data_IF_296875828141
#
_entry.id   IF_296875828141
#
_cell.length_a   1.000
_cell.length_b   1.000
_cell.length_c   1.000
_cell.angle_alpha   90.00
_cell.angle_beta   90.00
_cell.angle_gamma   90.00
#
_symmetry.space_group_name_H-M   'P 1'
#
loop_
_entity.id
_entity.type
_entity.pdbx_description
1 polymer ?
#
# COMPACT_ATOMS: atom_id res chain seq x y z
N UNK A 1 -5.94 -13.25 -20.89
CA UNK A 1 -7.17 -12.86 -20.17
C UNK A 1 -6.77 -12.88 -18.76
N UNK A 2 -7.57 -11.78 -18.00
CA UNK A 2 -7.79 -11.62 -16.52
C UNK A 2 -8.44 -12.99 -16.26
N UNK A 3 -7.59 -13.23 -14.98
CA UNK A 3 -8.30 -14.56 -13.82
C UNK A 3 -9.65 -13.96 -13.39
N UNK A 4 -11.00 -14.36 -13.85
CA UNK A 4 -11.79 -13.88 -13.27
C UNK A 4 -12.43 -14.12 -11.73
N UNK A 5 -11.34 -15.24 -11.45
CA UNK A 5 -11.69 -15.26 -9.72
C UNK A 5 -10.76 -14.37 -8.91
N UNK A 6 -9.39 -14.06 -9.05
CA UNK A 6 -8.81 -12.68 -9.07
C UNK A 6 -9.58 -11.62 -9.03
N UNK A 7 -9.77 -11.44 -9.79
CA UNK A 7 -10.67 -9.91 -10.56
C UNK A 7 -11.90 -10.05 -9.80
N UNK A 8 -12.97 -10.70 -9.20
CA UNK A 8 -13.77 -10.98 -8.13
C UNK A 8 -13.59 -10.50 -6.89
N UNK A 9 -12.11 -11.04 -6.68
CA UNK A 9 -11.97 -11.07 -5.41
C UNK A 9 -11.37 -10.27 -5.02
N UNK A 10 -10.70 -9.22 -5.57
CA UNK A 10 -10.23 -7.84 -5.86
C UNK A 10 -11.25 -6.63 -5.68
N UNK A 11 -12.57 -7.14 -6.48
CA UNK A 11 -13.75 -6.04 -6.10
C UNK A 11 -14.38 -6.03 -4.73
N UNK A 12 -14.04 -7.55 -4.13
CA UNK A 12 -14.76 -8.09 -2.75
C UNK A 12 -13.45 -7.17 -2.22
N UNK A 13 -12.77 -7.13 -1.96
CA UNK A 13 -11.96 -6.62 -1.28
C UNK A 13 -11.83 -5.07 -1.09
N UNK A 14 -12.11 -4.68 -2.41
CA UNK A 14 -12.47 -2.77 -2.02
C UNK A 14 -13.56 -2.96 -1.24
N UNK A 15 -14.62 -3.80 -0.97
CA UNK A 15 -15.84 -3.38 -0.66
C UNK A 15 -15.36 -3.52 1.01
N UNK A 16 -14.48 -4.17 1.22
CA UNK A 16 -14.18 -4.02 3.06
C UNK A 16 -13.20 -3.61 3.45
N UNK A 17 -12.80 -2.17 2.63
CA UNK A 17 -12.20 -0.94 3.34
C UNK A 17 -13.17 -0.03 3.61
N UNK A 18 -14.13 0.55 3.32
CA UNK A 18 -15.35 1.12 4.20
C UNK A 18 -16.12 0.74 5.16
N UNK A 19 -15.82 -0.67 5.18
CA UNK A 19 -16.57 -1.66 6.28
C UNK A 19 -15.63 -1.56 7.54
N UNK A 20 -13.98 -1.79 7.12
CA UNK A 20 -13.02 -1.86 7.95
C UNK A 20 -12.96 -0.29 8.54
N UNK A 21 -13.00 0.61 7.91
CA UNK A 21 -13.02 1.84 8.07
C UNK A 21 -14.37 2.25 9.08
N UNK A 22 -15.36 1.85 8.88
CA UNK A 22 -16.68 2.01 9.44
C UNK A 22 -16.38 2.02 11.24
N UNK A 23 -15.76 0.24 11.27
CA UNK A 23 -15.35 -0.43 12.27
C UNK A 23 -14.39 0.11 13.05
N UNK A 24 -13.29 0.58 12.54
CA UNK A 24 -11.93 1.43 13.54
C UNK A 24 -12.53 2.73 14.38
N UNK A 25 -13.62 3.16 13.64
CA UNK A 25 -13.98 4.60 13.93
C UNK A 25 -14.92 4.43 15.28
N UNK A 26 -15.73 3.21 15.08
CA UNK A 26 -16.76 2.79 16.13
C UNK A 26 -15.89 2.10 17.13
N UNK A 27 -15.02 1.63 17.05
CA UNK A 27 -14.14 1.46 18.48
C UNK A 27 -12.96 1.96 18.89
N UNK A 28 -12.77 3.15 18.27
CA UNK A 28 -11.47 4.18 18.62
C UNK A 28 -12.27 5.18 19.52
N UNK A 29 -11.54 5.49 20.65
CA UNK A 29 -11.26 6.66 21.47
C UNK A 29 -11.87 8.08 20.65
N UNK A 30 -12.49 8.44 21.50
CA UNK A 30 -12.77 10.06 21.02
C UNK A 30 -11.58 10.77 21.02
N UNK A 31 -10.22 10.44 21.37
CA UNK A 31 -9.08 11.09 20.53
C UNK A 31 -8.47 10.14 19.99
N UNK A 32 -8.62 9.13 19.38
CA UNK A 32 -8.32 8.58 18.20
C UNK A 32 -8.86 8.72 16.82
N UNK A 33 -10.33 8.95 17.15
CA UNK A 33 -11.12 9.23 16.30
C UNK A 33 -10.85 10.85 15.36
N UNK A 34 -9.99 11.31 15.82
CA UNK A 34 -8.70 12.42 15.48
C UNK A 34 -8.06 12.17 14.82
N UNK A 35 -7.16 11.23 14.58
CA UNK A 35 -6.38 10.35 14.09
C UNK A 35 -6.33 9.67 12.86
N UNK A 36 -7.66 10.01 12.07
CA UNK A 36 -7.84 9.05 10.92
C UNK A 36 -7.52 10.07 9.88
N UNK A 37 -6.88 9.79 9.74
CA UNK A 37 -5.90 10.68 8.05
C UNK A 37 -6.77 10.38 6.87
N UNK A 38 -7.54 11.32 6.45
CA UNK A 38 -8.64 11.30 5.41
C UNK A 38 -7.50 11.43 4.29
N UNK A 39 -6.41 11.52 4.21
CA UNK A 39 -5.46 11.51 2.85
C UNK A 39 -5.30 10.03 2.72
N UNK A 40 -4.63 9.55 4.09
CA UNK A 40 -4.54 7.68 3.95
C UNK A 40 -6.14 6.89 3.37
N UNK A 41 -6.92 7.27 3.80
CA UNK A 41 -8.52 6.92 3.19
C UNK A 41 -8.70 7.05 2.09
N UNK A 42 -8.24 7.90 1.44
CA UNK A 42 -8.49 8.74 0.17
C UNK A 42 -7.70 7.62 -0.68
N UNK A 43 -6.66 7.03 -0.32
CA UNK A 43 -5.77 6.25 -1.13
C UNK A 43 -6.22 5.17 -0.85
N UNK A 44 -6.92 4.58 0.11
CA UNK A 44 -6.82 3.02 0.65
C UNK A 44 -8.51 2.66 -0.36
N UNK A 45 -9.18 3.89 -1.04
CA UNK A 45 -10.13 3.97 -1.48
C UNK A 45 -10.72 4.29 -3.14
N UNK A 46 -9.63 4.55 -2.84
CA UNK A 46 -8.93 5.18 -4.70
C UNK A 46 -8.91 4.24 -5.77
N UNK A 47 -9.16 4.32 -6.88
CA UNK A 47 -9.34 3.32 -8.34
C UNK A 47 -7.72 3.31 -8.60
N UNK A 48 -7.73 1.98 -9.06
CA UNK A 48 -6.06 1.65 -9.45
C UNK A 48 -5.70 2.33 -10.03
N UNK A 49 -5.67 3.18 -11.25
CA UNK A 49 -5.40 4.11 -12.29
C UNK A 49 -5.12 5.19 -11.78
N UNK A 50 -6.04 5.86 -10.17
CA UNK A 50 -5.42 7.17 -9.46
C UNK A 50 -4.07 6.90 -8.57
N UNK A 51 -4.31 5.58 -8.09
CA UNK A 51 -2.72 4.71 -7.52
C UNK A 51 -2.00 5.22 -8.19
N UNK A 52 -1.90 4.49 -9.53
CA UNK A 52 -0.36 4.29 -10.47
C UNK A 52 -0.14 5.11 -10.82
N UNK A 53 -1.14 6.49 -11.07
CA UNK A 53 -0.70 7.75 -11.04
C UNK A 53 0.00 8.47 -9.90
N UNK A 54 -0.48 8.33 -8.53
CA UNK A 54 -0.10 8.58 -7.65
C UNK A 54 1.64 8.46 -7.31
N UNK A 55 1.34 7.44 -7.61
CA UNK A 55 3.00 6.28 -7.59
C UNK A 55 4.08 6.96 -8.30
N UNK A 56 3.70 6.77 -9.44
CA UNK A 56 4.37 7.96 -11.08
C UNK A 56 4.84 8.83 -9.98
N UNK A 57 3.68 9.65 -9.73
CA UNK A 57 4.59 11.24 -9.34
C UNK A 57 5.26 11.68 -8.13
N UNK A 58 4.81 10.07 -7.09
CA UNK A 58 6.16 10.47 -6.28
C UNK A 58 7.28 9.03 -5.94
N UNK A 59 7.29 8.94 -7.11
CA UNK A 59 8.29 7.84 -7.30
C UNK A 59 10.23 8.69 -6.57
N UNK A 60 10.27 9.85 -6.38
CA UNK A 60 11.98 10.34 -6.19
C UNK A 60 11.56 10.05 -4.71
N UNK A 61 10.20 10.48 -3.78
CA UNK A 61 9.80 10.25 -2.70
C UNK A 61 10.04 8.64 -2.16
N UNK A 62 9.52 7.73 -2.44
CA UNK A 62 9.39 6.30 -2.74
C UNK A 62 10.80 5.94 -3.09
N UNK A 63 11.82 6.30 -3.15
CA UNK A 63 13.38 5.52 -3.74
C UNK A 63 14.16 6.53 -2.73
N UNK A 64 13.57 8.04 -2.07
CA UNK A 64 14.36 8.57 -0.97
C UNK A 64 13.60 7.64 0.71
N UNK A 65 12.59 7.50 0.35
CA UNK A 65 12.30 6.39 1.15
C UNK A 65 13.35 5.30 1.57
N UNK A 66 13.35 4.32 0.78
CA UNK A 66 14.04 3.32 0.47
C UNK A 66 15.70 3.47 0.61
N UNK A 67 16.25 4.16 0.22
CA UNK A 67 17.50 4.79 0.64
C UNK A 67 17.53 5.32 1.97
N UNK A 68 16.84 5.73 2.56
CA UNK A 68 17.00 6.41 4.37
C UNK A 68 17.26 5.40 4.79
N UNK A 69 16.00 4.32 4.64
CA UNK A 69 15.50 3.25 5.31
C UNK A 69 16.72 2.02 5.27
N UNK A 70 17.69 2.18 4.09
CA UNK A 70 18.58 1.59 3.48
C UNK A 70 20.22 1.96 4.53
N UNK A 71 20.05 3.24 4.66
CA UNK A 71 21.28 4.12 5.34
C UNK A 71 21.18 3.46 6.74
N UNK A 72 19.96 3.41 7.72
CA UNK A 72 19.65 3.80 9.14
C UNK A 72 18.65 4.97 9.58
N UNK A 73 18.02 6.06 8.34
CA UNK A 73 17.87 7.15 8.21
C UNK A 73 16.37 7.49 8.89
N UNK A 74 15.70 6.47 9.48
CA UNK A 74 15.15 6.45 9.73
C UNK A 74 13.92 7.58 10.04
N UNK A 75 14.07 8.22 10.85
CA UNK A 75 13.38 9.74 10.83
C UNK A 75 12.89 10.37 9.61
N UNK A 76 14.06 10.45 8.91
CA UNK A 76 14.08 11.13 7.77
C UNK A 76 12.71 10.09 6.47
N UNK A 77 12.86 8.66 6.68
CA UNK A 77 11.63 7.89 6.27
C UNK A 77 10.39 8.47 6.52
N UNK A 78 10.30 7.96 8.00
CA UNK A 78 9.28 8.44 9.01
C UNK A 78 8.60 9.86 8.59
N UNK A 79 9.37 11.06 8.17
CA UNK A 79 8.80 12.23 8.04
C UNK A 79 7.84 12.03 6.57
N UNK A 80 8.65 11.48 5.10
CA UNK A 80 8.57 11.60 3.90
C UNK A 80 7.08 10.09 4.59
N UNK A 81 6.72 9.04 4.99
CA UNK A 81 6.09 8.78 4.97
C UNK A 81 4.78 9.20 5.36
N UNK A 82 4.92 10.36 6.36
CA UNK A 82 3.75 10.68 7.09
C UNK A 82 3.14 12.00 5.97
N UNK A 83 4.16 12.64 5.33
CA UNK A 83 3.35 13.69 3.82
C UNK A 83 2.72 12.66 2.86
N UNK A 84 2.98 11.67 2.63
CA UNK A 84 2.56 10.73 1.80
C UNK A 84 1.57 10.08 2.64
N UNK A 85 0.98 10.01 3.72
CA UNK A 85 -0.23 9.68 4.18
C UNK A 85 0.15 7.87 4.10
N UNK A 86 1.04 7.54 4.06
CA UNK A 86 1.57 5.88 4.45
C UNK A 86 1.40 5.77 5.64
N UNK A 87 1.43 4.32 5.94
CA UNK A 87 1.61 3.53 7.70
C UNK A 87 2.95 3.24 7.78
N UNK A 88 3.28 2.64 7.02
CA UNK A 88 4.45 1.91 7.02
C UNK A 88 5.82 1.72 6.15
N UNK A 89 6.94 1.77 6.06
CA UNK A 89 8.03 1.18 5.40
C UNK A 89 8.82 -0.06 6.05
N UNK A 90 9.02 -1.11 5.42
CA UNK A 90 9.57 -2.00 5.96
C UNK A 90 10.43 -3.01 5.05
N UNK A 91 11.38 -3.75 5.11
CA UNK A 91 12.06 -4.55 3.93
C UNK A 91 11.72 -5.65 4.71
N UNK A 92 11.26 -6.72 3.51
CA UNK A 92 10.52 -8.17 3.92
C UNK A 92 10.82 -8.91 2.85
N UNK A 93 12.31 -9.95 3.29
CA UNK A 93 12.99 -10.58 2.48
C UNK A 93 13.36 -9.35 1.73
N UNK A 94 13.43 -9.63 0.17
CA UNK A 94 14.75 -9.04 -0.42
C UNK A 94 13.37 -7.69 -1.68
N UNK A 95 12.53 -7.57 -0.74
CA UNK A 95 11.36 -6.71 -1.14
C UNK A 95 11.32 -5.21 -0.11
N UNK A 96 11.54 -4.63 -0.87
CA UNK A 96 10.71 -2.90 0.02
C UNK A 96 9.38 -2.56 0.21
N UNK A 97 8.63 -2.78 1.23
CA UNK A 97 6.96 -2.77 1.14
C UNK A 97 7.17 -1.14 1.83
N UNK A 98 6.03 -0.31 1.04
CA UNK A 98 5.26 0.99 1.87
C UNK A 98 4.02 0.50 1.29
N UNK A 99 3.35 0.33 2.81
CA UNK A 99 1.67 0.48 2.81
C UNK A 99 1.11 2.18 3.14
N UNK A 100 0.48 1.85 2.42
CA UNK A 100 -0.88 2.76 2.53
C UNK A 100 -1.55 2.96 3.82
N UNK A 101 -2.17 1.53 4.38
CA UNK A 101 -3.27 0.98 4.86
C UNK A 101 -3.36 -0.26 4.56
N UNK A 102 -4.16 -0.89 5.72
CA UNK A 102 -5.14 -2.20 5.85
C UNK A 102 -4.78 -2.89 7.43
N UNK A 103 -5.53 -4.13 7.11
CA UNK A 103 -5.70 -4.79 8.95
C UNK A 103 -5.23 -6.17 8.57
N UNK A 104 -4.80 -6.42 8.99
CA UNK A 104 -4.24 -8.22 8.63
C UNK A 104 -4.40 -8.47 6.98
N UNK A 105 -5.19 -8.54 6.56
CA UNK A 105 -5.50 -9.19 5.12
C UNK A 105 -6.59 -8.20 4.35
N UNK A 106 -5.74 -7.55 4.21
CA UNK A 106 -6.64 -6.26 3.66
C UNK A 106 -5.68 -4.87 3.08
N UNK A 107 -4.53 -5.09 2.20
CA UNK A 107 -3.46 -3.90 2.41
C UNK A 107 -3.64 -3.57 0.95
N UNK A 108 -3.20 -2.50 1.18
CA UNK A 108 -2.86 -1.47 -0.49
C UNK A 108 -1.95 -0.40 -0.15
N UNK A 109 -0.55 -1.25 -1.36
CA UNK A 109 0.87 -0.06 -1.37
C UNK A 109 1.68 -0.70 -1.96
N UNK A 110 2.67 -0.10 -2.01
CA UNK A 110 4.27 -0.40 -3.45
C UNK A 110 4.96 -0.86 -2.70
N UNK A 111 5.28 -1.72 -3.89
CA UNK A 111 6.57 -3.09 -3.76
C UNK A 111 7.86 -2.33 -4.31
N UNK A 112 8.83 -2.32 -4.32
CA UNK A 112 10.17 -2.26 -4.30
C UNK A 112 11.10 -3.37 -4.72
N UNK A 113 11.02 -3.99 -6.33
CA UNK A 113 11.92 -5.22 -6.23
C UNK A 113 13.50 -4.64 -7.41
N UNK A 114 14.55 -5.17 -7.25
CA UNK A 114 15.54 -4.96 -7.84
C UNK A 114 15.19 -5.80 -9.34
N UNK A 115 14.47 -6.99 -8.98
CA UNK A 115 13.86 -8.24 -10.17
C UNK A 115 12.86 -8.44 -9.77
N UNK A 116 12.35 -8.53 -11.23
CA UNK A 116 10.76 -9.03 -11.41
C UNK A 116 10.66 -10.91 -10.81
N UNK A 117 11.43 -11.17 -10.66
CA UNK A 117 11.23 -12.94 -10.67
C UNK A 117 11.32 -12.92 -8.91
N UNK A 118 11.68 -11.83 -7.96
CA UNK A 118 11.58 -11.78 -6.78
C UNK A 118 10.27 -11.36 -5.94
N UNK A 119 9.13 -10.40 -6.75
CA UNK A 119 7.64 -10.40 -6.66
C UNK A 119 6.76 -11.34 -5.70
N UNK A 120 6.00 -11.50 -5.35
CA UNK A 120 5.29 -12.75 -5.15
C UNK A 120 4.56 -13.01 -5.77
N UNK A 121 3.49 -14.72 -5.84
CA UNK A 121 2.68 -14.74 -6.77
C UNK A 121 1.81 -14.35 -6.73
N UNK A 122 0.81 -13.94 -7.81
CA UNK A 122 -0.67 -13.42 -7.36
C UNK A 122 -1.19 -14.57 -7.27
N UNK A 123 -1.89 -14.52 -6.38
CA UNK A 123 -3.19 -15.27 -5.86
C UNK A 123 -4.30 -15.30 -4.99
N UNK A 124 -5.86 -15.68 -5.56
CA UNK A 124 -6.82 -15.07 -4.68
C UNK A 124 -6.87 -14.95 -3.08
N UNK A 125 -5.91 -15.30 -2.53
CA UNK A 125 -5.91 -15.51 -0.79
C UNK A 125 -4.96 -14.86 -0.32
N UNK A 126 -3.90 -13.75 -1.34
CA UNK A 126 -2.39 -13.21 -0.64
C UNK A 126 -2.15 -11.83 -1.90
N UNK A 127 -1.79 -12.22 -2.75
CA UNK A 127 -1.82 -10.70 -3.48
C UNK A 127 -2.81 -10.98 -4.83
N UNK A 128 -4.03 -10.50 -4.65
CA UNK A 128 -4.30 -10.00 -5.74
C UNK A 128 -4.31 -8.97 -6.79
N UNK A 129 -3.60 -8.13 -6.65
CA UNK A 129 -2.87 -7.54 -7.72
C UNK A 129 -1.53 -7.22 -7.60
N UNK A 130 -0.50 -7.16 -8.15
CA UNK A 130 0.37 -6.31 -8.54
C UNK A 130 0.66 -5.94 -10.03
N UNK A 131 0.99 -4.54 -10.09
CA UNK A 131 1.01 -3.74 -11.35
C UNK A 131 2.22 -2.71 -11.72
N UNK A 132 2.92 -2.96 -12.45
CA UNK A 132 4.61 -2.29 -12.43
C UNK A 132 4.14 -0.64 -12.59
N UNK A 133 4.45 0.08 -12.11
CA UNK A 133 4.48 1.94 -12.18
C UNK A 133 5.61 2.08 -12.71
N UNK A 134 7.06 1.68 -12.41
CA UNK A 134 8.39 1.91 -12.80
C UNK A 134 8.92 0.85 -13.29
N UNK A 135 10.23 0.43 -13.48
CA UNK A 135 11.01 -0.35 -13.53
C UNK A 135 11.03 -1.16 -12.37
N UNK A 136 11.44 -0.66 -10.87
CA UNK A 136 11.69 -1.13 -9.91
C UNK A 136 10.47 -1.17 -9.03
N UNK A 137 9.40 -0.88 -9.80
CA UNK A 137 8.38 0.15 -8.27
C UNK A 137 6.96 -0.58 -8.95
N UNK A 138 6.46 -1.37 -7.85
CA UNK A 138 4.80 -1.73 -8.60
C UNK A 138 4.10 -1.77 -7.62
N UNK A 139 2.48 -1.37 -7.65
CA UNK A 139 1.27 -1.25 -6.68
C UNK A 139 1.27 -2.46 -6.66
N UNK A 140 1.12 -3.16 -5.24
CA UNK A 140 0.14 -3.70 -4.56
C UNK A 140 -0.89 -4.25 -4.22
N UNK A 141 -2.22 -5.06 -4.21
CA UNK A 141 -3.09 -4.87 -3.21
C UNK A 141 -3.22 -6.58 -2.54
N UNK A 142 -4.03 -7.23 -1.60
CA UNK A 142 -3.84 -8.01 -1.01
C UNK A 142 -5.31 -8.23 -0.43
N UNK A 143 -5.81 -9.69 -0.15
CA UNK A 143 -7.32 -10.20 0.82
C UNK A 143 -7.00 -10.32 1.77
#
# INVERSE_FOLDING_TARGET
>A
MRDEKIYAVRVLALMQIPKQIARSYDRASEVDRRIIDIGQIRLMIARDSELVAFGRQNLDKFETIFQAKSAGEGAKAEQILSELHFTSAEFQNEIFILTIGGVADNTVGFMRADEPSKLPKMSPHEYIMIEQISPKWYLFKTT
#
